data_IF_051465150672
#
_entry.id   IF_051465150672
#
_cell.length_a   1.000
_cell.length_b   1.000
_cell.length_c   1.000
_cell.angle_alpha   90.00
_cell.angle_beta   90.00
_cell.angle_gamma   90.00
#
_symmetry.space_group_name_H-M   'P 1'
#
loop_
_entity.id
_entity.type
_entity.pdbx_description
1 polymer ?
#
# COMPACT_ATOMS: atom_id res chain seq x y z
N UNK A 1 4.48 12.48 -10.38
CA UNK A 1 4.79 12.81 -11.66
C UNK A 1 3.79 12.85 -12.61
N UNK A 2 2.33 13.55 -12.57
CA UNK A 2 1.09 13.69 -13.09
C UNK A 2 1.57 14.56 -13.97
N UNK A 3 0.69 14.25 -15.10
CA UNK A 3 0.55 15.41 -16.40
C UNK A 3 -0.25 16.35 -15.88
N UNK A 4 0.07 17.60 -16.63
CA UNK A 4 -0.92 18.65 -15.75
C UNK A 4 -1.71 18.60 -16.16
N UNK A 5 -2.71 17.70 -17.02
CA UNK A 5 -4.25 18.09 -17.26
C UNK A 5 -4.76 17.19 -15.60
N UNK A 6 -4.13 16.15 -15.12
CA UNK A 6 -4.51 15.33 -13.77
C UNK A 6 -4.42 16.91 -12.97
N UNK A 7 -4.06 17.75 -13.03
CA UNK A 7 -4.02 18.58 -11.61
C UNK A 7 -5.17 19.62 -12.47
N UNK A 8 -5.41 19.78 -13.73
CA UNK A 8 -6.26 20.63 -14.28
C UNK A 8 -7.91 19.82 -14.02
N UNK A 9 -7.92 18.72 -14.33
CA UNK A 9 -9.20 18.20 -13.75
C UNK A 9 -9.38 18.00 -12.05
N UNK A 10 -8.40 17.43 -11.41
CA UNK A 10 -8.32 17.89 -10.12
C UNK A 10 -8.78 19.13 -9.46
N UNK A 11 -8.05 20.37 -10.19
CA UNK A 11 -8.82 21.53 -9.46
C UNK A 11 -9.93 21.28 -9.83
N UNK A 12 -10.65 21.12 -11.61
CA UNK A 12 -11.80 21.12 -12.01
C UNK A 12 -13.31 20.93 -10.72
N UNK A 13 -12.69 19.39 -10.60
CA UNK A 13 -13.46 18.33 -8.90
C UNK A 13 -13.75 19.35 -7.85
N UNK A 14 -12.92 20.06 -7.55
CA UNK A 14 -12.74 21.00 -6.39
C UNK A 14 -12.14 19.66 -5.17
N UNK A 15 -10.99 18.81 -5.44
CA UNK A 15 -10.68 17.97 -4.48
C UNK A 15 -9.29 18.36 -4.35
N UNK A 16 -9.15 18.29 -3.14
CA UNK A 16 -7.67 18.58 -2.60
C UNK A 16 -6.32 18.09 -3.34
N UNK A 17 -5.72 18.28 -3.52
CA UNK A 17 -4.30 18.59 -4.44
C UNK A 17 -3.27 18.78 -4.20
N UNK A 18 -2.39 17.39 -3.48
CA UNK A 18 -1.20 17.61 -3.37
C UNK A 18 -0.03 17.28 -4.02
N UNK A 19 1.03 18.93 -3.74
CA UNK A 19 1.98 19.32 -4.67
C UNK A 19 3.29 18.71 -4.06
N UNK A 20 4.33 17.70 -4.79
CA UNK A 20 5.47 17.31 -4.06
C UNK A 20 6.34 18.02 -4.46
N UNK A 21 6.29 18.97 -5.38
CA UNK A 21 7.62 19.63 -5.85
C UNK A 21 7.20 21.30 -6.56
N UNK A 22 8.60 21.80 -6.67
CA UNK A 22 8.75 23.53 -6.91
C UNK A 22 8.47 23.86 -7.81
N UNK A 23 9.15 22.83 -9.01
CA UNK A 23 9.26 22.35 -10.27
C UNK A 23 7.64 22.77 -11.39
N UNK A 24 6.77 22.08 -10.50
CA UNK A 24 5.45 22.05 -11.29
C UNK A 24 5.49 23.56 -10.86
N UNK A 25 5.04 23.96 -9.49
CA UNK A 25 5.02 25.57 -10.27
C UNK A 25 5.29 26.86 -10.67
N UNK A 26 7.03 26.55 -11.57
CA UNK A 26 7.67 27.25 -12.20
C UNK A 26 7.14 27.20 -13.44
N UNK A 27 6.95 25.32 -14.30
CA UNK A 27 6.59 24.82 -14.98
C UNK A 27 5.06 25.10 -15.67
N UNK A 28 4.25 25.32 -14.78
CA UNK A 28 2.60 25.60 -14.84
C UNK A 28 2.06 26.90 -14.20
N UNK A 29 2.74 27.53 -14.15
CA UNK A 29 2.42 28.65 -13.10
C UNK A 29 0.84 29.37 -13.64
N UNK A 30 0.16 28.81 -14.22
CA UNK A 30 -1.41 29.19 -14.73
C UNK A 30 -1.96 28.42 -13.76
N UNK A 31 -1.53 27.14 -13.87
CA UNK A 31 -2.82 25.65 -13.55
C UNK A 31 -2.75 26.47 -11.78
N UNK A 32 -1.47 26.57 -10.98
CA UNK A 32 -1.24 26.62 -9.56
C UNK A 32 -2.01 28.65 -9.22
N UNK A 33 -1.96 29.31 -10.15
CA UNK A 33 -1.99 30.61 -9.96
C UNK A 33 -3.70 30.26 -8.49
N UNK A 34 -3.55 31.19 -7.31
CA UNK A 34 -4.25 31.48 -6.99
C UNK A 34 -5.15 30.03 -5.99
N UNK A 35 -4.57 29.08 -6.58
CA UNK A 35 -5.11 27.90 -5.42
C UNK A 35 -4.79 27.28 -4.24
N UNK A 36 -5.77 26.61 -4.13
CA UNK A 36 -5.64 26.19 -2.38
C UNK A 36 -4.92 24.49 -2.72
N UNK A 37 -3.60 24.38 -2.56
CA UNK A 37 -2.94 22.85 -1.98
C UNK A 37 -2.63 22.82 -0.66
N UNK A 38 -2.46 21.30 -0.76
CA UNK A 38 -1.21 20.79 0.28
C UNK A 38 -0.32 20.02 -0.46
N UNK A 39 0.90 20.29 0.56
CA UNK A 39 2.44 19.74 0.11
C UNK A 39 2.42 18.75 1.06
N UNK A 40 3.11 17.93 0.17
CA UNK A 40 3.74 17.02 0.66
C UNK A 40 5.60 17.29 1.27
N UNK A 41 6.31 16.45 1.84
CA UNK A 41 7.05 17.03 3.03
C UNK A 41 7.83 15.27 2.98
N UNK A 42 8.75 15.31 2.02
CA UNK A 42 9.95 14.19 2.62
C UNK A 42 10.30 14.65 3.57
N UNK A 43 10.05 13.89 4.47
CA UNK A 43 11.55 14.28 6.07
C UNK A 43 12.47 13.76 6.19
N UNK A 44 12.91 13.03 4.96
CA UNK A 44 14.10 12.34 5.09
C UNK A 44 14.32 10.92 5.48
N UNK A 45 13.22 10.54 6.32
CA UNK A 45 13.48 9.16 6.83
C UNK A 45 12.33 8.84 6.12
N UNK A 46 12.55 6.98 6.22
CA UNK A 46 11.47 6.40 5.87
C UNK A 46 10.97 5.18 6.78
N UNK A 47 10.27 4.53 6.44
CA UNK A 47 10.39 3.12 7.21
C UNK A 47 9.26 2.11 6.30
N UNK A 48 9.27 0.85 6.45
CA UNK A 48 8.81 -0.40 4.93
C UNK A 48 8.96 -1.39 5.23
N UNK A 49 8.55 -2.58 5.30
CA UNK A 49 9.01 -4.23 5.57
C UNK A 49 10.07 -4.53 4.45
N UNK A 50 9.86 -3.53 2.94
CA UNK A 50 10.59 -3.62 2.07
C UNK A 50 11.40 -2.07 1.31
N UNK A 51 12.96 -2.80 1.14
CA UNK A 51 13.61 -1.29 0.27
C UNK A 51 12.39 -0.38 -0.79
N UNK A 52 12.08 -1.85 -1.85
CA UNK A 52 10.92 -0.91 -2.97
C UNK A 52 9.65 -0.54 -2.14
N UNK A 53 9.31 -0.56 -1.36
CA UNK A 53 8.48 0.09 -0.45
C UNK A 53 8.26 0.88 0.85
N UNK A 54 10.00 1.79 0.66
CA UNK A 54 10.23 3.09 1.24
C UNK A 54 9.72 4.22 0.16
N UNK A 55 8.98 4.67 0.81
CA UNK A 55 8.58 6.05 0.26
C UNK A 55 9.47 7.86 0.72
N UNK A 56 10.34 7.33 1.86
CA UNK A 56 11.01 8.65 2.34
C UNK A 56 12.74 8.16 1.79
N UNK A 57 13.17 10.22 2.13
CA UNK A 57 14.90 9.76 2.08
C UNK A 57 15.31 10.17 0.81
N UNK A 58 16.96 10.06 0.30
CA UNK A 58 17.16 10.85 -0.76
C UNK A 58 16.86 10.37 -1.89
N UNK A 59 16.47 8.92 -1.87
CA UNK A 59 16.57 7.90 -2.46
C UNK A 59 14.95 7.91 -3.62
N UNK A 60 14.14 7.95 -2.67
CA UNK A 60 12.86 8.11 -2.85
C UNK A 60 12.36 9.74 -3.80
N UNK A 61 11.62 9.08 -4.66
CA UNK A 61 11.17 10.09 -5.77
C UNK A 61 9.97 10.91 -5.48
N UNK A 62 9.65 10.89 -3.65
CA UNK A 62 8.35 11.46 -3.48
C UNK A 62 8.22 12.30 -2.35
N UNK A 63 7.29 13.59 -3.19
CA UNK A 63 7.81 14.60 -1.55
C UNK A 63 8.82 15.48 -1.41
N UNK A 64 8.89 16.79 -1.52
CA UNK A 64 10.14 17.89 -1.41
C UNK A 64 10.72 17.84 -0.49
N UNK A 65 11.87 18.20 -0.44
CA UNK A 65 12.74 17.89 0.09
C UNK A 65 12.51 18.84 1.89
N UNK A 66 12.67 18.64 2.90
CA UNK A 66 12.47 19.25 3.97
C UNK A 66 13.60 20.54 4.04
N UNK A 67 14.49 20.54 3.52
CA UNK A 67 14.97 21.89 3.22
C UNK A 67 14.48 22.88 1.78
N UNK A 68 13.92 22.83 0.97
CA UNK A 68 13.35 23.20 -0.10
C UNK A 68 12.19 23.99 0.17
N UNK A 69 11.69 23.48 1.34
CA UNK A 69 10.62 24.06 2.07
C UNK A 69 9.79 25.66 2.20
N UNK A 70 11.35 26.37 2.42
CA UNK A 70 10.87 27.82 1.95
C UNK A 70 10.97 28.44 0.29
N UNK A 71 11.83 27.61 -0.20
CA UNK A 71 11.82 27.79 -1.63
C UNK A 71 10.31 27.54 -2.38
N UNK A 72 9.60 26.84 -2.03
CA UNK A 72 8.15 26.00 -1.87
C UNK A 72 7.34 27.28 -1.71
N UNK A 73 7.12 27.79 0.09
CA UNK A 73 6.57 28.70 0.21
C UNK A 73 6.60 30.37 -0.72
N UNK A 74 8.21 30.28 -0.97
CA UNK A 74 8.12 32.00 -1.83
C UNK A 74 7.57 31.42 -2.94
N UNK A 75 7.90 30.66 -3.95
CA UNK A 75 7.07 30.30 -5.18
C UNK A 75 5.46 30.35 -5.18
N UNK A 76 4.63 29.82 -4.41
CA UNK A 76 3.20 29.97 -4.00
C UNK A 76 2.89 31.20 -3.43
N UNK A 77 3.79 32.00 -2.76
CA UNK A 77 2.93 33.21 -2.56
C UNK A 77 3.22 34.09 -3.68
N UNK A 78 4.07 34.05 -4.73
CA UNK A 78 4.53 34.52 -5.80
C UNK A 78 3.27 34.37 -6.66
N UNK A 79 3.01 33.35 -6.62
CA UNK A 79 1.25 32.83 -7.51
C UNK A 79 0.32 32.95 -6.50
N UNK A 80 -0.24 33.49 -5.08
CA UNK A 80 -0.82 33.82 -4.57
C UNK A 80 -1.79 32.44 -4.41
N UNK A 81 -0.81 31.51 -3.77
CA UNK A 81 -1.55 30.06 -3.32
C UNK A 81 -1.82 30.36 -1.70
N UNK A 82 -2.69 29.57 -1.10
CA UNK A 82 -2.36 28.76 -0.24
C UNK A 82 -2.02 27.50 0.19
N UNK A 83 -1.31 27.48 0.99
CA UNK A 83 -1.19 25.95 1.34
C UNK A 83 -1.58 25.90 2.60
N UNK A 84 -2.95 24.45 2.63
CA UNK A 84 -3.68 24.42 4.02
C UNK A 84 -4.23 23.02 4.50
N UNK A 85 -2.90 22.27 3.94
CA UNK A 85 -2.29 21.14 4.35
C UNK A 85 -1.12 20.55 4.18
N UNK A 86 -0.29 20.30 5.23
CA UNK A 86 0.67 19.42 4.82
C UNK A 86 0.89 17.78 4.56
N UNK A 87 1.69 16.95 3.95
CA UNK A 87 1.37 15.40 3.81
C UNK A 87 2.62 15.03 4.13
N UNK A 88 3.12 13.84 4.77
CA UNK A 88 4.29 13.18 4.66
C UNK A 88 3.55 11.51 4.82
N UNK A 89 4.41 10.45 4.80
CA UNK A 89 3.57 9.42 4.07
C UNK A 89 5.38 8.92 4.29
N UNK A 90 5.62 7.57 5.68
CA UNK A 90 6.76 7.02 5.66
C UNK A 90 6.86 5.65 5.24
N UNK A 91 5.79 5.03 4.64
CA UNK A 91 5.82 3.59 3.95
C UNK A 91 4.63 2.70 4.16
N UNK A 92 4.78 1.77 4.36
CA UNK A 92 3.99 0.60 4.67
C UNK A 92 4.46 -0.57 5.53
N UNK A 93 3.28 -1.19 6.41
CA UNK A 93 3.90 -1.98 7.58
C UNK A 93 4.41 -1.18 9.11
N UNK A 94 3.74 0.13 8.80
CA UNK A 94 4.45 0.82 10.60
C UNK A 94 4.43 0.18 11.43
N UNK A 95 4.64 -0.40 12.59
CA UNK A 95 4.11 -0.98 13.38
C UNK A 95 3.70 0.04 14.51
N UNK A 96 4.18 0.46 14.85
CA UNK A 96 5.03 1.68 16.56
C UNK A 96 3.81 3.38 15.77
N UNK A 97 3.16 3.63 17.02
CA UNK A 97 3.04 5.16 17.29
C UNK A 97 3.62 5.82 17.30
N UNK A 98 4.94 5.75 17.18
CA UNK A 98 6.00 6.66 17.79
C UNK A 98 6.70 7.08 16.14
N UNK A 99 6.41 6.41 15.39
CA UNK A 99 6.43 7.02 13.59
C UNK A 99 5.68 7.84 13.25
N UNK A 100 4.23 8.02 13.65
CA UNK A 100 3.37 8.84 13.39
C UNK A 100 3.29 10.04 14.60
N UNK A 101 3.66 10.52 15.75
CA UNK A 101 4.33 10.56 16.38
C UNK A 101 5.34 11.90 15.94
N UNK A 102 6.16 11.01 15.52
CA UNK A 102 7.04 12.01 14.85
C UNK A 102 7.11 12.83 13.70
N UNK A 103 6.32 12.27 12.92
CA UNK A 103 5.86 12.68 11.55
C UNK A 103 4.71 13.72 12.22
N UNK A 104 3.91 14.01 12.76
CA UNK A 104 3.19 14.72 13.48
C UNK A 104 3.88 16.41 13.58
N UNK A 105 4.36 15.79 15.05
CA UNK A 105 5.21 16.59 15.47
C UNK A 105 6.41 17.78 14.05
N UNK A 106 7.15 16.72 13.23
CA UNK A 106 7.83 17.32 12.17
C UNK A 106 6.69 18.25 11.07
N UNK A 107 5.75 17.66 11.27
CA UNK A 107 4.60 18.55 9.68
C UNK A 107 4.18 20.05 10.54
N UNK A 108 4.14 19.55 11.85
CA UNK A 108 3.01 20.88 13.07
C UNK A 108 4.03 22.12 13.08
N UNK A 109 5.46 21.80 12.91
CA UNK A 109 6.85 22.54 12.87
C UNK A 109 6.52 23.63 11.56
N UNK A 110 6.36 22.57 10.36
CA UNK A 110 6.20 23.43 9.29
C UNK A 110 4.74 24.03 8.83
N UNK A 111 4.27 23.33 9.71
CA UNK A 111 2.72 24.18 9.78
C UNK A 111 2.30 25.62 10.16
N UNK A 112 3.19 25.64 11.55
CA UNK A 112 3.33 27.15 12.50
C UNK A 112 4.13 28.03 11.95
N UNK A 113 5.34 27.17 10.90
CA UNK A 113 5.72 28.59 9.82
C UNK A 113 5.04 29.03 8.55
N UNK A 114 4.34 28.42 8.08
CA UNK A 114 3.78 28.44 6.90
C UNK A 114 2.35 29.21 7.51
N UNK A 115 1.49 29.09 8.74
CA UNK A 115 0.68 30.01 8.88
C UNK A 115 -0.72 29.76 8.40
N UNK A 116 -0.74 28.76 7.47
CA UNK A 116 -2.19 28.70 6.77
C UNK A 116 -2.72 27.13 7.04
N UNK A 117 -2.26 26.41 7.20
CA UNK A 117 -2.59 24.96 7.46
C UNK A 117 -3.34 24.82 8.57
N UNK A 118 -4.11 23.85 7.87
CA UNK A 118 -5.22 23.30 9.01
C UNK A 118 -5.47 21.83 9.31
N UNK A 119 -4.76 21.05 8.11
CA UNK A 119 -4.52 19.44 8.71
C UNK A 119 -3.28 19.26 7.85
N UNK A 120 -2.95 18.04 9.13
CA UNK A 120 -1.92 17.33 9.18
C UNK A 120 -2.17 16.03 8.28
N UNK A 121 -2.07 15.30 7.20
CA UNK A 121 -1.85 13.93 6.56
C UNK A 121 -0.87 13.28 6.58
N UNK A 122 -0.88 12.34 7.66
CA UNK A 122 0.29 11.83 8.19
C UNK A 122 0.59 9.86 7.38
N UNK A 123 -0.57 10.11 6.17
CA UNK A 123 0.01 9.06 4.94
C UNK A 123 -1.02 7.76 5.75
N UNK A 124 -1.01 6.80 4.93
CA UNK A 124 -0.59 4.70 5.29
C UNK A 124 -0.03 4.57 6.32
N UNK A 125 0.07 3.08 5.67
CA UNK A 125 1.02 2.07 6.60
C UNK A 125 1.09 1.06 7.45
N UNK A 126 -0.81 1.38 7.95
CA UNK A 126 -1.24 0.09 8.69
C UNK A 126 -0.75 -0.71 8.07
N UNK A 127 -0.27 -1.76 9.03
CA UNK A 127 -0.26 -2.82 8.78
C UNK A 127 -1.21 -4.26 9.21
N UNK A 128 -0.97 -5.38 8.27
CA UNK A 128 -2.20 -6.48 8.34
C UNK A 128 -1.39 -8.14 8.69
N UNK A 129 -2.04 -8.73 9.35
CA UNK A 129 -1.31 -9.94 9.45
C UNK A 129 -1.58 -10.83 8.19
N UNK A 130 -0.67 -10.99 7.99
CA UNK A 130 -0.32 -11.95 6.95
C UNK A 130 0.25 -13.23 6.80
N UNK A 131 0.44 -13.85 8.21
CA UNK A 131 0.24 -15.32 8.16
C UNK A 131 -0.32 -15.45 10.10
N UNK A 132 -0.67 -16.55 10.07
CA UNK A 132 -1.55 -16.97 11.45
C UNK A 132 -0.41 -16.85 12.52
N UNK A 133 0.74 -16.93 12.20
CA UNK A 133 1.81 -16.65 13.21
C UNK A 133 2.27 -15.19 13.98
N UNK A 134 1.85 -13.66 12.41
CA UNK A 134 1.82 -12.24 12.77
C UNK A 134 0.73 -12.25 13.71
N UNK A 135 0.85 -11.17 15.02
CA UNK A 135 0.60 -10.44 15.80
C UNK A 135 -0.83 -9.45 14.99
N UNK A 136 -1.93 -9.40 15.19
CA UNK A 136 -2.76 -8.71 14.70
C UNK A 136 -2.50 -6.94 15.08
N UNK A 137 -2.51 -6.02 14.23
CA UNK A 137 -1.80 -4.88 14.99
C UNK A 137 -2.97 -4.25 15.66
N UNK A 138 -3.04 -4.06 16.98
CA UNK A 138 -3.51 -3.26 18.23
C UNK A 138 -4.05 -1.88 17.91
N UNK A 139 -5.03 -1.59 16.63
CA UNK A 139 -5.78 -0.69 16.22
C UNK A 139 -6.16 0.34 17.68
N UNK A 140 -6.58 -0.16 18.53
CA UNK A 140 -7.17 0.79 19.88
C UNK A 140 -6.18 1.52 20.68
N UNK A 141 -4.75 0.58 20.76
CA UNK A 141 -3.80 1.60 21.34
C UNK A 141 -3.16 2.49 19.92
N UNK A 142 -3.06 2.01 18.83
CA UNK A 142 -3.04 3.13 17.92
C UNK A 142 -3.75 4.23 17.96
N UNK A 143 -4.78 4.25 18.00
CA UNK A 143 -6.04 5.07 18.00
C UNK A 143 -6.01 6.24 19.05
N UNK A 144 -5.75 5.44 20.67
CA UNK A 144 -5.34 6.13 21.67
C UNK A 144 -3.93 6.61 21.32
N UNK A 145 -3.11 6.16 21.12
CA UNK A 145 -1.84 6.63 20.33
C UNK A 145 -1.80 8.58 19.97
N UNK A 146 -2.34 8.30 18.20
CA UNK A 146 -2.60 9.01 17.57
C UNK A 146 -4.01 10.53 18.47
N UNK A 147 -4.36 9.84 19.59
CA UNK A 147 -5.65 10.95 20.40
C UNK A 147 -4.47 12.06 21.55
N UNK A 148 -3.58 11.27 21.69
CA UNK A 148 -2.36 11.93 22.83
C UNK A 148 -1.75 12.71 22.14
N UNK A 149 -1.47 12.35 20.51
CA UNK A 149 -0.49 13.35 19.50
C UNK A 149 -1.23 14.31 19.40
N UNK A 150 -2.62 14.28 19.28
CA UNK A 150 -4.12 15.46 18.34
C UNK A 150 -3.93 16.06 19.79
N UNK A 151 -4.23 15.78 21.56
CA UNK A 151 -3.65 16.58 22.18
C UNK A 151 -2.60 17.39 22.62
N UNK A 152 -1.70 16.79 21.97
CA UNK A 152 -0.39 17.71 21.84
C UNK A 152 -0.40 18.92 20.68
N UNK A 153 -1.12 18.75 19.82
CA UNK A 153 -1.41 19.53 18.77
C UNK A 153 -2.56 20.21 18.37
N UNK A 154 -3.37 20.59 19.14
CA UNK A 154 -5.14 20.98 19.03
C UNK A 154 -5.33 21.69 18.02
N UNK A 155 -4.38 22.53 17.06
CA UNK A 155 -5.06 23.79 16.39
C UNK A 155 -4.84 22.77 15.46
N UNK A 156 -4.51 21.07 14.36
CA UNK A 156 -4.19 20.60 13.81
C UNK A 156 -5.39 20.21 13.29
N UNK A 157 -6.33 19.89 12.20
CA UNK A 157 -7.09 18.09 12.00
C UNK A 157 -6.09 16.88 11.51
N UNK A 158 -5.86 16.27 12.04
CA UNK A 158 -5.33 14.59 11.41
C UNK A 158 -5.76 14.06 10.34
N UNK A 159 -5.28 13.95 9.29
CA UNK A 159 -5.96 12.76 8.54
C UNK A 159 -4.88 11.62 8.02
N UNK A 160 -5.20 10.43 7.61
CA UNK A 160 -4.89 9.41 7.25
C UNK A 160 -5.12 8.51 6.14
N UNK A 161 -4.12 8.27 5.60
CA UNK A 161 -4.23 7.21 3.50
C UNK A 161 -4.81 5.49 4.40
N UNK A 162 -5.08 4.80 5.18
CA UNK A 162 -5.35 3.48 5.12
C UNK A 162 -5.41 2.96 3.87
N UNK A 163 -4.84 2.49 3.05
CA UNK A 163 -5.34 1.77 2.15
C UNK A 163 -5.55 0.02 2.44
N UNK A 164 -4.12 -0.88 2.60
CA UNK A 164 -3.99 -2.01 2.50
C UNK A 164 -4.82 -2.52 3.83
N UNK A 165 -4.97 -2.05 4.89
CA UNK A 165 -5.53 -2.20 6.12
C UNK A 165 -7.05 -2.30 6.00
N UNK A 166 -7.48 -1.89 4.96
CA UNK A 166 -9.22 -1.60 4.35
C UNK A 166 -9.17 -2.72 3.71
N UNK A 167 -8.91 -2.81 2.81
CA UNK A 167 -8.93 -4.21 1.94
C UNK A 167 -8.37 -4.99 1.58
N UNK A 168 -6.61 -5.48 2.05
CA UNK A 168 -6.12 -6.59 2.18
C UNK A 168 -7.18 -7.81 2.24
N UNK A 169 -7.86 -8.38 3.68
CA UNK A 169 -7.91 -9.31 3.97
C UNK A 169 -9.67 -9.26 3.51
N UNK A 170 -10.21 -8.71 2.47
CA UNK A 170 -11.61 -8.41 1.94
C UNK A 170 -11.64 -9.18 0.51
N UNK A 171 -10.62 -9.63 -0.02
CA UNK A 171 -10.13 -10.80 -0.82
C UNK A 171 -8.94 -11.51 -0.80
N UNK A 172 -9.72 -12.66 -1.71
CA UNK A 172 -8.48 -13.95 -2.17
C UNK A 172 -8.36 -14.21 -3.22
N UNK A 173 -7.28 -14.39 -3.81
CA UNK A 173 -7.45 -15.09 -5.09
C UNK A 173 -7.82 -17.17 -4.96
N UNK A 174 -8.40 -17.18 -5.86
CA UNK A 174 -8.95 -18.50 -6.34
C UNK A 174 -8.68 -18.97 -7.77
N UNK A 175 -7.76 -20.34 -6.93
CA UNK A 175 -6.85 -20.91 -8.22
C UNK A 175 -7.47 -22.65 -8.17
N UNK A 176 -6.88 -22.87 -9.34
CA UNK A 176 -7.01 -24.29 -9.00
C UNK A 176 -5.94 -24.98 -9.35
N UNK A 177 -5.34 -26.24 -8.39
CA UNK A 177 -4.32 -27.47 -8.73
C UNK A 177 -4.30 -27.88 -10.24
N UNK A 178 -3.21 -27.52 -10.86
CA UNK A 178 -3.12 -28.58 -12.56
C UNK A 178 -2.05 -29.40 -12.11
N UNK A 179 -1.00 -29.23 -11.63
CA UNK A 179 -0.16 -30.34 -11.39
C UNK A 179 0.03 -30.50 -9.70
N UNK A 180 0.83 -31.83 -9.37
CA UNK A 180 1.58 -32.06 -8.55
C UNK A 180 2.95 -32.43 -8.61
N UNK A 181 3.78 -32.47 -8.06
CA UNK A 181 5.09 -33.28 -8.85
C UNK A 181 6.23 -32.93 -7.25
N UNK A 182 6.73 -33.73 -7.11
CA UNK A 182 7.85 -34.45 -6.75
C UNK A 182 9.03 -33.93 -7.91
N UNK A 183 10.23 -33.51 -7.13
CA UNK A 183 11.45 -33.55 -7.93
C UNK A 183 12.58 -32.88 -7.14
N UNK A 184 13.66 -33.89 -7.15
CA UNK A 184 15.06 -34.37 -6.36
C UNK A 184 14.26 -33.54 -4.50
N UNK A 185 13.07 -34.95 -4.18
CA UNK A 185 12.67 -34.24 -2.60
C UNK A 185 12.15 -33.09 -2.88
N UNK A 186 11.22 -32.30 -3.48
CA UNK A 186 11.06 -31.16 -3.07
C UNK A 186 9.44 -31.63 -3.88
N UNK A 187 8.12 -31.11 -3.26
CA UNK A 187 7.18 -31.47 -3.65
C UNK A 187 6.41 -29.84 -4.29
N UNK A 188 6.08 -29.95 -5.34
CA UNK A 188 5.40 -28.40 -5.93
C UNK A 188 3.86 -28.87 -6.22
N UNK A 189 3.51 -28.15 -6.23
CA UNK A 189 1.75 -27.78 -6.89
C UNK A 189 1.84 -26.61 -7.73
N UNK A 190 1.54 -27.07 -8.88
CA UNK A 190 1.23 -25.61 -10.17
C UNK A 190 -0.15 -25.47 -9.99
N UNK A 191 -0.93 -23.80 -10.04
CA UNK A 191 -1.52 -23.47 -10.24
C UNK A 191 -1.64 -23.11 -11.31
N UNK A 192 -3.36 -22.58 -11.73
CA UNK A 192 -3.89 -22.05 -13.01
C UNK A 192 -4.11 -20.12 -13.18
N UNK A 193 -3.89 -19.77 -11.94
CA UNK A 193 -2.74 -18.48 -11.50
C UNK A 193 -1.42 -18.56 -11.53
N UNK A 194 -0.80 -17.17 -11.54
CA UNK A 194 0.63 -17.13 -11.71
C UNK A 194 0.43 -16.08 -11.31
N UNK A 195 2.36 -15.57 -11.63
CA UNK A 195 2.46 -13.92 -10.80
C UNK A 195 1.88 -12.57 -11.55
N UNK A 196 1.09 -13.15 -13.01
CA UNK A 196 0.24 -11.97 -13.24
C UNK A 196 -0.59 -11.87 -13.19
N UNK A 197 -1.42 -12.64 -12.17
CA UNK A 197 -3.03 -12.16 -11.10
C UNK A 197 -2.26 -11.82 -9.86
N UNK A 198 -1.52 -12.20 -9.07
CA UNK A 198 -0.90 -11.79 -8.14
C UNK A 198 0.56 -11.34 -7.89
N UNK A 199 1.42 -10.42 -8.28
CA UNK A 199 2.67 -10.08 -8.53
C UNK A 199 3.60 -9.96 -7.52
N UNK A 200 2.70 -9.79 -6.06
CA UNK A 200 3.18 -9.14 -4.97
C UNK A 200 4.33 -10.28 -4.52
N UNK A 201 4.14 -11.81 -4.44
CA UNK A 201 5.23 -12.61 -4.28
C UNK A 201 6.26 -12.85 -4.67
N UNK A 202 6.23 -12.14 -6.09
CA UNK A 202 7.43 -12.35 -7.10
C UNK A 202 8.04 -11.04 -7.13
N UNK A 203 7.66 -9.85 -6.87
CA UNK A 203 7.82 -8.24 -6.53
C UNK A 203 8.59 -7.52 -5.60
N UNK A 204 7.84 -8.64 -4.50
CA UNK A 204 7.83 -8.04 -3.36
C UNK A 204 8.51 -8.95 -2.51
N UNK A 205 8.50 -10.14 -2.30
CA UNK A 205 9.14 -11.42 -1.22
C UNK A 205 8.02 -11.57 -0.12
N UNK A 206 6.24 -11.05 -0.76
CA UNK A 206 5.51 -10.71 -0.17
C UNK A 206 4.93 -12.00 0.39
N UNK A 207 4.92 -12.51 1.73
CA UNK A 207 3.87 -13.69 2.01
C UNK A 207 2.28 -13.36 1.92
N UNK A 208 1.74 -14.22 1.71
CA UNK A 208 -0.03 -14.41 1.28
C UNK A 208 -0.05 -16.26 1.92
N UNK A 209 -1.04 -16.22 3.05
CA UNK A 209 -1.30 -17.67 3.10
C UNK A 209 -2.38 -18.60 1.84
N UNK A 210 -1.82 -19.79 1.87
CA UNK A 210 -2.07 -20.61 1.09
C UNK A 210 -2.85 -21.69 1.55
N UNK A 211 -3.95 -21.80 1.13
CA UNK A 211 -5.20 -22.68 2.02
C UNK A 211 -5.67 -23.66 0.68
N UNK A 212 -5.61 -25.16 0.70
CA UNK A 212 -5.87 -26.28 -0.13
C UNK A 212 -7.29 -26.07 0.21
N UNK A 213 -8.61 -25.62 -0.17
CA UNK A 213 -10.06 -25.83 0.46
C UNK A 213 -10.74 -27.02 -0.13
N UNK A 214 -9.75 -27.85 -0.90
CA UNK A 214 -10.79 -29.15 -1.01
C UNK A 214 -10.62 -29.89 0.21
N UNK A 215 -9.77 -29.53 1.01
CA UNK A 215 -9.28 -30.49 2.22
C UNK A 215 -9.13 -29.84 3.43
N UNK A 216 -9.58 -29.06 3.75
CA UNK A 216 -9.73 -28.39 4.84
C UNK A 216 -9.73 -29.34 6.12
N UNK A 217 -10.01 -30.54 6.10
CA UNK A 217 -10.21 -31.21 7.07
C UNK A 217 -9.18 -32.09 7.67
N UNK A 218 -8.00 -32.09 6.64
CA UNK A 218 -7.05 -33.17 6.60
C UNK A 218 -5.49 -31.98 7.20
N UNK A 219 -4.92 -33.01 7.27
CA UNK A 219 -3.62 -32.20 8.45
C UNK A 219 -2.86 -31.49 6.89
N UNK A 220 -2.12 -30.15 7.45
CA UNK A 220 -1.19 -29.36 7.03
C UNK A 220 0.35 -29.61 7.62
N UNK A 221 0.82 -30.85 6.71
CA UNK A 221 1.98 -31.30 7.32
C UNK A 221 3.04 -31.24 6.58
N UNK A 222 2.85 -31.14 5.11
CA UNK A 222 3.75 -31.36 4.22
C UNK A 222 4.03 -30.14 3.56
N UNK A 223 5.62 -29.74 3.40
CA UNK A 223 5.85 -28.62 2.74
C UNK A 223 6.03 -28.93 1.12
N UNK A 224 4.99 -27.74 0.16
CA UNK A 224 5.36 -27.38 -1.07
C UNK A 224 5.66 -26.19 -1.18
N UNK A 225 6.20 -26.24 -2.61
CA UNK A 225 6.60 -24.95 -2.98
C UNK A 225 5.42 -24.52 -4.16
N UNK A 226 4.42 -23.65 -4.08
CA UNK A 226 3.33 -23.26 -4.86
C UNK A 226 3.59 -22.29 -5.81
N UNK A 227 3.56 -22.78 -7.14
CA UNK A 227 3.91 -21.96 -7.91
C UNK A 227 3.24 -21.85 -9.12
N UNK A 228 3.11 -20.80 -9.98
CA UNK A 228 2.27 -20.19 -11.07
C UNK A 228 2.67 -20.94 -12.75
N UNK A 229 1.81 -21.00 -13.86
CA UNK A 229 2.24 -21.11 -15.01
C UNK A 229 3.43 -20.44 -15.80
N UNK A 230 3.61 -19.22 -15.37
CA UNK A 230 4.52 -18.40 -16.17
C UNK A 230 5.77 -18.67 -16.56
N UNK A 231 6.29 -18.36 -17.51
CA UNK A 231 7.62 -19.15 -18.05
C UNK A 231 8.58 -17.90 -17.40
N UNK A 232 8.69 -17.81 -15.73
CA UNK A 232 9.62 -16.85 -15.15
C UNK A 232 9.85 -17.73 -13.89
N UNK A 233 11.28 -17.91 -13.30
CA UNK A 233 11.42 -18.45 -12.22
C UNK A 233 11.24 -17.63 -10.90
N UNK A 234 10.79 -16.70 -11.04
CA UNK A 234 10.04 -15.53 -10.05
C UNK A 234 8.30 -15.90 -9.80
N UNK A 235 7.96 -16.83 -10.65
CA UNK A 235 6.36 -17.12 -10.79
C UNK A 235 6.14 -18.58 -9.54
N UNK A 236 6.71 -17.87 -8.47
CA UNK A 236 6.29 -18.35 -7.30
C UNK A 236 5.36 -17.83 -6.33
N UNK A 237 4.03 -18.34 -5.34
CA UNK A 237 3.39 -17.76 -4.61
C UNK A 237 3.87 -18.01 -3.43
N UNK A 238 4.51 -18.81 -2.41
CA UNK A 238 5.09 -19.71 -1.92
C UNK A 238 6.24 -21.01 -1.95
N UNK A 239 7.32 -20.57 -0.95
CA UNK A 239 7.88 -21.69 -0.73
C UNK A 239 8.08 -22.33 0.37
N UNK A 240 7.68 -23.81 0.58
CA UNK A 240 7.71 -24.57 1.98
C UNK A 240 6.40 -24.14 2.33
N UNK A 241 5.05 -24.19 1.42
CA UNK A 241 3.63 -23.77 2.13
C UNK A 241 3.27 -25.04 2.29
N UNK A 242 2.69 -25.20 3.69
CA UNK A 242 2.05 -26.28 4.34
C UNK A 242 1.01 -26.56 3.59
N UNK A 243 0.82 -27.68 3.36
CA UNK A 243 -0.56 -27.82 2.51
C UNK A 243 -0.58 -29.86 3.38
N UNK A 244 -1.82 -30.12 2.85
CA UNK A 244 -2.19 -31.81 3.06
C UNK A 244 -1.14 -32.57 2.15
N UNK A 245 -0.54 -33.58 2.19
CA UNK A 245 0.02 -34.53 1.60
C UNK A 245 -0.91 -35.19 0.66
N UNK A 246 -1.79 -35.11 0.56
CA UNK A 246 -2.45 -35.70 -0.86
C UNK A 246 -3.52 -34.97 -1.48
N UNK A 247 -2.69 -33.78 -1.56
CA UNK A 247 -2.91 -32.06 -2.59
C UNK A 247 -2.85 -32.49 -3.97
N UNK A 248 -3.70 -32.82 -4.78
CA UNK A 248 -4.30 -33.44 -6.06
C UNK A 248 -4.73 -32.15 -7.03
N UNK A 249 -4.24 -32.58 -7.79
CA UNK A 249 -4.63 -31.83 -9.61
C UNK A 249 -6.56 -32.05 -9.82
N UNK A 250 -6.79 -30.54 -9.75
CA UNK A 250 -8.19 -30.38 -9.86
C UNK A 250 -8.28 -29.51 -8.29
N UNK A 251 -8.13 -29.94 -7.24
CA UNK A 251 -8.00 -29.59 -5.72
C UNK A 251 -8.16 -27.61 -5.90
N UNK A 252 -9.54 -27.41 -5.36
CA UNK A 252 -9.49 -25.45 -4.98
C UNK A 252 -8.48 -25.22 -4.09
N UNK A 253 -7.60 -24.01 -4.42
CA UNK A 253 -6.66 -23.26 -3.75
C UNK A 253 -7.02 -22.11 -3.27
N UNK A 254 -7.07 -21.32 -2.36
CA UNK A 254 -7.12 -19.68 -1.87
C UNK A 254 -5.53 -19.34 -1.42
N UNK A 255 -5.49 -18.31 -2.17
CA UNK A 255 -4.28 -17.43 -1.68
C UNK A 255 -4.90 -16.35 -1.32
N UNK A 256 -4.61 -15.60 0.55
CA UNK A 256 -5.50 -14.85 1.59
C UNK A 256 -4.46 -13.90 0.94
N UNK A 257 -5.64 -12.54 1.63
CA UNK A 257 -5.35 -11.49 1.57
C UNK A 257 -4.50 -10.78 0.26
N UNK A 258 -5.39 -10.96 -1.07
CA UNK A 258 -5.24 -10.29 -1.82
C UNK A 258 -6.04 -9.16 -2.48
N UNK A 259 -7.34 -8.88 -1.50
CA UNK A 259 -8.19 -7.97 -1.73
C UNK A 259 -6.98 -6.33 -1.96
N UNK A 260 -5.81 -5.78 -1.29
CA UNK A 260 -4.93 -4.88 -1.79
C UNK A 260 -3.74 -5.20 -3.00
N UNK A 261 -3.52 -4.55 -4.03
CA UNK A 261 -2.88 -4.43 -4.75
C UNK A 261 -3.07 -6.16 -5.27
N UNK A 262 -4.06 -6.94 -5.56
CA UNK A 262 -4.03 -8.02 -6.24
C UNK A 262 -4.37 -7.53 -7.60
N UNK A 263 -5.48 -7.52 -7.66
CA UNK A 263 -6.29 -6.99 -9.27
C UNK A 263 -5.59 -5.94 -10.24
N UNK A 264 -5.73 -4.73 -8.84
CA UNK A 264 -4.80 -3.76 -9.09
C UNK A 264 -3.57 -3.37 -9.99
N UNK A 265 -2.77 -4.61 -9.38
CA UNK A 265 -1.56 -4.78 -9.88
C UNK A 265 -1.26 -5.82 -11.06
N UNK A 266 -2.81 -7.06 -11.50
CA UNK A 266 -2.47 -7.84 -12.13
C UNK A 266 -2.45 -7.13 -14.03
N UNK A 267 -1.67 -8.34 -14.54
CA UNK A 267 -1.17 -7.77 -15.58
C UNK A 267 -1.48 -8.65 -16.78
N UNK A 268 -1.43 -8.56 -18.08
CA UNK A 268 -1.37 -9.59 -19.17
C UNK A 268 0.03 -10.11 -19.43
N UNK A 269 0.82 -10.51 -18.78
CA UNK A 269 2.16 -11.35 -19.15
C UNK A 269 2.23 -12.24 -19.84
N UNK A 270 2.97 -12.91 -20.43
CA UNK A 270 2.45 -14.04 -21.11
C UNK A 270 1.33 -14.70 -21.97
N UNK A 271 0.55 -12.88 -22.01
CA UNK A 271 -0.77 -13.15 -22.99
C UNK A 271 -1.77 -13.95 -22.07
N UNK A 272 -1.49 -13.84 -20.68
CA UNK A 272 -2.71 -14.41 -20.16
C UNK A 272 -3.42 -13.48 -20.19
N UNK A 273 -4.47 -13.65 -19.34
CA UNK A 273 -6.18 -13.26 -19.04
C UNK A 273 -5.73 -12.80 -18.00
N UNK A 274 -6.51 -11.26 -17.47
CA UNK A 274 -6.78 -11.23 -16.33
C UNK A 274 -7.57 -11.90 -15.11
N UNK A 275 -7.64 -12.35 -14.03
CA UNK A 275 -8.61 -13.29 -13.75
C UNK A 275 -9.58 -12.13 -13.29
N UNK A 276 -10.99 -13.09 -13.77
CA UNK A 276 -12.30 -12.52 -13.01
C UNK A 276 -12.31 -11.78 -11.95
N UNK A 277 -13.24 -11.16 -11.55
CA UNK A 277 -13.47 -10.30 -10.21
C UNK A 277 -15.15 -10.87 -9.73
N UNK A 278 -15.26 -11.25 -8.68
CA UNK A 278 -16.33 -11.66 -8.33
C UNK A 278 -17.09 -11.53 -7.08
N UNK A 279 -17.83 -10.47 -6.79
CA UNK A 279 -18.01 -9.69 -5.61
C UNK A 279 -19.21 -11.35 -4.31
N UNK A 280 -18.99 -11.70 -3.73
CA UNK A 280 -19.53 -11.96 -2.58
C UNK A 280 -20.26 -11.52 -2.00
N UNK A 281 -21.44 -11.32 -2.61
CA UNK A 281 -22.73 -11.04 -1.54
C UNK A 281 -23.17 -11.79 -0.53
N UNK A 282 -22.77 -11.63 0.65
CA UNK A 282 -23.82 -12.15 1.81
C UNK A 282 -24.58 -11.57 1.80
N UNK A 283 -25.89 -12.63 1.26
CA UNK A 283 -27.34 -11.65 0.79
C UNK A 283 -27.95 -11.36 2.60
N UNK A 284 -28.03 -10.17 2.82
CA UNK A 284 -28.43 -9.65 4.29
C UNK A 284 -30.17 -10.79 4.11
N UNK A 285 -29.78 -11.65 5.02
CA UNK A 285 -31.06 -12.36 5.47
C UNK A 285 -31.60 -11.26 6.04
N UNK A 286 -33.00 -10.40 5.49
CA UNK A 286 -33.80 -9.62 6.38
C UNK A 286 -34.54 -10.53 6.93
#
# INVERSE_FOLDING_TARGET
FAPVSEYEAAFAMGVNVTVANVELLRQWPAIFRGRTVWLRIDLGHGDGHHAKVNTGGKEAKFGLSAQRVEEFMDAARDLGMRITGLHAHLGSGIETTAHWKLVVDELAGFARRIGTVEVLDIGGGLPIAYSADDEPFDLDAWAEGLAQIKAVHPAFRLAIEPGRFLVAESGVLLARATQVVEKDGVHRVGLDAGMNALIRPALYDAWHDIVNLARLDHDFDTDFDVVGPICESSDIFGNRVKLPADTAPGDAMVIADAGAYGFSMANTYNLRALPAEDLLDEGVSE
#
